data_IF_099957309094
#
_entry.id   IF_099957309094
#
_cell.length_a   1.000
_cell.length_b   1.000
_cell.length_c   1.000
_cell.angle_alpha   90.00
_cell.angle_beta   90.00
_cell.angle_gamma   90.00
#
_symmetry.space_group_name_H-M   'P 1'
#
loop_
_entity.id
_entity.type
_entity.pdbx_description
1 polymer ?
#
# COMPACT_ATOMS: atom_id res chain seq x y z
N UNK A 1 52.17 -4.90 -49.82
CA UNK A 1 51.98 -5.62 -48.13
C UNK A 1 50.33 -6.85 -48.60
N UNK A 2 50.67 -8.05 -48.44
CA UNK A 2 49.57 -9.07 -48.41
C UNK A 2 49.07 -8.89 -46.89
N UNK A 3 47.90 -7.84 -46.11
CA UNK A 3 47.79 -8.14 -44.93
C UNK A 3 46.58 -9.77 -45.24
N UNK A 4 47.33 -10.68 -44.05
CA UNK A 4 46.43 -11.96 -43.79
C UNK A 4 45.19 -11.86 -44.36
N UNK A 5 44.49 -12.42 -45.08
CA UNK A 5 43.42 -12.57 -45.21
C UNK A 5 42.59 -12.93 -43.80
N UNK A 6 43.26 -13.69 -42.92
CA UNK A 6 42.98 -14.10 -41.95
C UNK A 6 42.00 -12.69 -41.04
N UNK A 7 43.06 -11.72 -41.14
CA UNK A 7 43.37 -10.42 -40.37
C UNK A 7 41.99 -9.43 -40.70
N UNK A 8 41.28 -10.07 -42.50
CA UNK A 8 40.15 -9.12 -42.84
C UNK A 8 39.20 -9.93 -42.44
N UNK A 9 39.07 -11.22 -42.40
CA UNK A 9 38.05 -12.51 -42.01
C UNK A 9 37.25 -11.91 -40.54
N UNK A 10 38.63 -12.00 -39.66
CA UNK A 10 38.20 -12.08 -38.20
C UNK A 10 37.43 -10.62 -38.24
N UNK A 11 38.17 -9.57 -38.60
CA UNK A 11 37.39 -8.23 -38.58
C UNK A 11 36.10 -7.84 -38.99
N UNK A 12 35.38 -8.95 -40.34
CA UNK A 12 34.46 -9.04 -40.71
C UNK A 12 33.58 -10.15 -39.50
N UNK A 13 34.02 -11.01 -39.13
CA UNK A 13 33.55 -11.82 -38.02
C UNK A 13 33.14 -10.98 -36.56
N UNK A 14 34.22 -10.25 -36.36
CA UNK A 14 33.97 -9.78 -35.02
C UNK A 14 33.07 -8.24 -35.25
N UNK A 15 32.41 -7.68 -36.44
CA UNK A 15 31.49 -7.13 -37.19
C UNK A 15 30.50 -7.15 -36.96
N UNK A 16 30.44 -8.90 -37.42
CA UNK A 16 29.36 -9.19 -37.49
C UNK A 16 28.43 -9.87 -36.24
N UNK A 17 29.26 -10.19 -35.34
CA UNK A 17 29.04 -10.86 -33.96
C UNK A 17 28.40 -9.41 -32.92
N UNK A 18 29.44 -8.59 -33.45
CA UNK A 18 28.82 -7.45 -32.57
C UNK A 18 27.36 -6.83 -32.76
N UNK A 19 27.51 -6.89 -34.02
CA UNK A 19 26.19 -6.35 -34.90
C UNK A 19 25.03 -7.27 -34.25
N UNK A 20 25.72 -8.80 -34.21
CA UNK A 20 23.95 -9.71 -34.41
C UNK A 20 24.02 -10.02 -32.36
N UNK A 21 24.99 -9.59 -31.53
CA UNK A 21 24.93 -9.44 -30.10
C UNK A 21 23.52 -7.64 -30.08
N UNK A 22 24.16 -6.64 -30.61
CA UNK A 22 23.29 -5.54 -30.58
C UNK A 22 22.01 -5.69 -31.29
N UNK A 23 21.55 -6.66 -31.98
CA UNK A 23 20.45 -7.13 -32.19
C UNK A 23 19.91 -8.02 -30.83
N UNK A 24 20.40 -8.47 -30.38
CA UNK A 24 20.06 -9.37 -29.04
C UNK A 24 19.60 -8.90 -28.04
N UNK A 25 20.22 -7.88 -27.56
CA UNK A 25 20.73 -6.80 -26.40
C UNK A 25 18.86 -6.14 -25.59
N UNK A 26 18.37 -6.35 -26.92
CA UNK A 26 16.73 -6.14 -26.55
C UNK A 26 15.46 -6.55 -26.14
N UNK A 27 16.33 -8.18 -26.01
CA UNK A 27 15.45 -9.30 -25.83
C UNK A 27 16.46 -10.30 -25.83
N UNK A 28 17.22 -11.07 -24.48
CA UNK A 28 17.43 -12.22 -24.42
C UNK A 28 16.71 -13.03 -24.70
N UNK A 29 16.87 -14.27 -26.16
CA UNK A 29 16.41 -15.45 -26.42
C UNK A 29 16.81 -16.35 -25.22
N UNK A 30 15.97 -16.38 -23.82
CA UNK A 30 16.36 -17.03 -23.31
C UNK A 30 16.80 -18.81 -23.84
N UNK A 31 17.77 -19.26 -24.08
CA UNK A 31 18.33 -20.29 -24.52
C UNK A 31 17.56 -21.74 -23.34
N UNK A 32 16.47 -22.09 -24.54
CA UNK A 32 15.42 -23.68 -23.89
C UNK A 32 16.24 -24.56 -24.12
N UNK A 33 17.56 -24.57 -24.36
CA UNK A 33 18.46 -25.68 -24.93
C UNK A 33 18.93 -27.01 -23.26
N UNK A 34 18.15 -26.03 -22.14
CA UNK A 34 17.49 -27.45 -21.31
C UNK A 34 16.40 -28.64 -20.81
N UNK A 35 15.56 -27.87 -22.04
CA UNK A 35 13.87 -28.42 -21.98
C UNK A 35 14.43 -29.95 -21.89
N UNK A 36 15.26 -30.93 -22.59
CA UNK A 36 15.17 -32.31 -23.00
C UNK A 36 14.63 -33.33 -22.04
N UNK A 37 15.46 -33.14 -20.85
CA UNK A 37 15.35 -34.25 -19.87
C UNK A 37 14.88 -34.33 -18.62
N UNK A 38 13.65 -33.47 -18.01
CA UNK A 38 13.07 -33.49 -16.87
C UNK A 38 11.99 -32.57 -16.95
N UNK A 39 10.71 -33.44 -16.55
CA UNK A 39 9.15 -32.93 -16.69
C UNK A 39 8.73 -32.02 -15.26
N UNK A 40 10.00 -30.87 -14.84
CA UNK A 40 9.13 -30.44 -13.67
C UNK A 40 10.77 -29.57 -13.64
N UNK A 41 9.85 -28.06 -14.28
CA UNK A 41 10.98 -26.85 -13.95
C UNK A 41 10.73 -25.94 -15.00
N UNK A 42 9.36 -25.57 -15.96
CA UNK A 42 9.10 -24.49 -15.78
C UNK A 42 9.28 -23.08 -15.31
N UNK A 43 10.40 -22.81 -15.06
CA UNK A 43 10.64 -21.57 -14.05
C UNK A 43 9.15 -20.41 -14.82
N UNK A 44 8.09 -20.12 -14.41
CA UNK A 44 7.58 -19.36 -14.09
C UNK A 44 7.72 -17.89 -13.93
N UNK A 45 8.67 -17.70 -14.71
CA UNK A 45 9.03 -15.81 -13.99
C UNK A 45 7.59 -15.36 -14.03
N UNK A 46 7.52 -14.95 -12.61
CA UNK A 46 6.03 -14.11 -12.18
C UNK A 46 6.27 -12.60 -13.25
N UNK A 47 5.21 -12.66 -13.29
CA UNK A 47 4.71 -11.26 -14.29
C UNK A 47 4.15 -10.71 -13.55
N UNK A 48 4.03 -9.21 -14.47
CA UNK A 48 4.19 -7.83 -13.85
C UNK A 48 3.14 -7.42 -13.29
N UNK A 49 1.88 -8.90 -13.37
CA UNK A 49 0.42 -8.56 -12.65
C UNK A 49 1.01 -9.25 -11.10
N UNK A 50 0.40 -8.18 -10.66
CA UNK A 50 0.06 -8.73 -8.89
C UNK A 50 -0.54 -9.78 -8.91
N UNK A 51 -0.23 -10.75 -7.77
CA UNK A 51 -0.07 -12.48 -7.90
C UNK A 51 -1.72 -12.15 -6.66
N UNK A 52 -2.54 -13.10 -7.40
CA UNK A 52 -3.88 -13.46 -6.93
C UNK A 52 -3.79 -13.18 -5.39
N UNK A 53 -2.97 -14.14 -4.89
CA UNK A 53 -2.79 -13.75 -3.13
C UNK A 53 -2.38 -12.49 -2.48
N UNK A 54 -2.10 -11.92 -3.19
CA UNK A 54 -1.67 -10.10 -2.70
C UNK A 54 -2.91 -9.71 -3.12
N UNK A 55 -3.89 -10.09 -3.81
CA UNK A 55 -5.21 -8.95 -4.21
C UNK A 55 -5.97 -9.25 -3.03
N UNK A 56 -6.14 -10.81 -2.69
CA UNK A 56 -6.96 -11.56 -1.39
C UNK A 56 -6.72 -10.98 -0.12
N UNK A 57 -5.41 -10.85 -0.34
CA UNK A 57 -4.41 -10.51 1.34
C UNK A 57 -4.75 -8.84 1.29
N UNK A 58 -5.04 -8.23 0.39
CA UNK A 58 -5.39 -6.25 0.24
C UNK A 58 -6.83 -6.57 0.86
N UNK A 59 -7.57 -7.39 0.51
CA UNK A 59 -9.15 -7.70 0.40
C UNK A 59 -9.44 -7.59 1.62
N UNK A 60 -8.54 -8.76 2.30
CA UNK A 60 -9.13 -9.42 3.84
C UNK A 60 -8.64 -8.56 4.98
N UNK A 61 -7.30 -7.21 4.31
CA UNK A 61 -6.68 -6.69 4.89
C UNK A 61 -7.45 -5.40 5.23
N UNK A 62 -8.03 -5.13 4.34
CA UNK A 62 -8.82 -3.64 4.38
C UNK A 62 -10.32 -4.16 4.84
N UNK A 63 -10.49 -5.39 4.83
CA UNK A 63 -12.01 -5.64 5.83
C UNK A 63 -11.53 -6.02 7.58
N UNK A 64 -10.79 -6.16 7.56
CA UNK A 64 -10.23 -6.52 9.05
C UNK A 64 -10.11 -5.21 9.51
N UNK A 65 -9.12 -3.84 9.02
CA UNK A 65 -9.16 -2.66 8.90
C UNK A 65 -10.16 -1.96 9.40
N UNK A 66 -11.68 -1.99 8.10
CA UNK A 66 -12.85 -1.31 8.43
C UNK A 66 -13.29 -1.81 9.80
N UNK A 67 -13.45 -3.06 9.71
CA UNK A 67 -14.22 -4.14 10.91
C UNK A 67 -13.64 -3.45 12.37
N UNK A 68 -12.62 -3.26 12.56
CA UNK A 68 -11.46 -2.79 13.56
C UNK A 68 -12.09 -1.36 13.89
N UNK A 69 -11.77 -0.45 12.87
CA UNK A 69 -12.73 0.84 12.96
C UNK A 69 -13.73 1.07 13.44
N UNK A 70 -14.62 0.21 12.28
CA UNK A 70 -16.11 -0.06 13.29
C UNK A 70 -16.38 0.00 14.16
N UNK A 71 -15.87 -1.21 14.66
CA UNK A 71 -16.21 -1.13 16.41
C UNK A 71 -15.59 -0.64 17.37
N UNK A 72 -14.55 -0.31 17.66
CA UNK A 72 -13.24 0.84 18.12
C UNK A 72 -14.45 2.46 18.38
N UNK A 73 -14.96 2.60 16.63
CA UNK A 73 -16.05 4.11 16.41
C UNK A 73 -17.12 3.92 17.45
N UNK A 74 -17.61 2.64 17.05
CA UNK A 74 -18.89 2.40 18.24
C UNK A 74 -19.12 2.36 19.74
N UNK A 75 -18.71 1.69 19.56
CA UNK A 75 -18.12 1.21 21.45
C UNK A 75 -17.57 3.26 21.84
N UNK A 76 -16.98 4.02 21.28
CA UNK A 76 -16.87 5.29 21.56
C UNK A 76 -17.88 6.09 21.23
N UNK A 77 -18.62 6.38 20.64
CA UNK A 77 -20.35 6.53 20.20
C UNK A 77 -20.96 6.46 21.46
N UNK A 78 -21.05 5.34 21.39
CA UNK A 78 -21.94 4.49 22.32
C UNK A 78 -21.62 5.55 24.34
N UNK A 79 -20.45 4.96 24.30
CA UNK A 79 -19.67 5.67 25.65
C UNK A 79 -20.22 7.24 25.40
N UNK A 80 -20.24 7.97 24.58
CA UNK A 80 -20.80 9.53 24.77
C UNK A 80 -21.94 9.39 25.31
N UNK A 81 -22.92 8.71 23.85
CA UNK A 81 -24.44 8.94 24.43
C UNK A 81 -24.54 8.29 25.59
N UNK A 82 -23.96 7.54 26.05
CA UNK A 82 -24.62 6.70 27.45
C UNK A 82 -24.53 8.67 28.86
N UNK A 83 -22.72 8.93 28.25
CA UNK A 83 -22.24 10.39 29.33
C UNK A 83 -23.03 11.27 29.43
N UNK A 84 -24.27 11.43 27.83
CA UNK A 84 -24.99 12.42 27.54
C UNK A 84 -23.79 13.47 26.56
N UNK A 85 -22.65 13.50 26.51
CA UNK A 85 -21.51 14.79 25.61
C UNK A 85 -22.25 14.59 24.37
N UNK A 86 -23.37 15.24 24.61
CA UNK A 86 -24.09 15.40 23.27
C UNK A 86 -23.03 16.41 21.80
N UNK A 87 -22.53 17.14 22.85
CA UNK A 87 -21.76 18.29 22.04
C UNK A 87 -20.42 17.94 21.12
N UNK A 88 -19.80 16.59 22.14
CA UNK A 88 -18.56 16.32 21.66
C UNK A 88 -18.94 15.59 20.28
N UNK A 89 -20.15 14.75 20.20
CA UNK A 89 -20.90 14.07 18.89
C UNK A 89 -21.10 14.94 17.80
N UNK A 90 -21.95 16.22 18.61
CA UNK A 90 -22.06 16.65 17.02
C UNK A 90 -20.61 17.42 16.91
N UNK A 91 -19.72 17.97 17.49
CA UNK A 91 -18.16 18.55 17.28
C UNK A 91 -17.73 17.36 15.94
N UNK A 92 -18.21 16.31 16.03
CA UNK A 92 -17.47 15.23 15.79
C UNK A 92 -18.36 14.77 14.40
N UNK A 93 -19.18 14.79 14.48
CA UNK A 93 -19.80 14.62 12.77
C UNK A 93 -19.65 15.78 12.24
N UNK A 94 -19.85 17.17 12.91
CA UNK A 94 -19.37 18.38 12.00
C UNK A 94 -18.00 18.27 10.85
N UNK A 95 -16.95 17.91 12.03
CA UNK A 95 -15.54 17.74 11.53
C UNK A 95 -15.48 16.30 10.44
N UNK A 96 -15.82 15.42 10.60
CA UNK A 96 -15.46 13.88 9.62
C UNK A 96 -16.97 13.70 9.11
N UNK A 97 -17.93 14.32 8.79
CA UNK A 97 -18.88 13.58 8.38
C UNK A 97 -18.95 14.68 7.20
N UNK A 98 -19.16 15.99 7.79
CA UNK A 98 -19.70 16.94 7.19
C UNK A 98 -18.56 18.02 6.44
N UNK A 99 -17.11 17.30 6.76
CA UNK A 99 -16.16 17.85 6.57
C UNK A 99 -16.02 19.67 6.76
N UNK A 100 -16.78 20.08 7.98
CA UNK A 100 -16.18 21.72 8.24
C UNK A 100 -15.24 21.67 8.84
N UNK A 101 -14.88 23.25 8.50
CA UNK A 101 -13.60 23.56 9.25
C UNK A 101 -13.77 24.01 10.57
N UNK A 102 -12.66 23.69 11.32
CA UNK A 102 -12.92 23.85 12.92
C UNK A 102 -13.43 25.59 13.30
N UNK A 103 -12.86 26.43 12.51
CA UNK A 103 -13.79 27.88 12.95
C UNK A 103 -15.24 28.06 12.79
N UNK A 104 -15.79 27.12 11.71
CA UNK A 104 -17.23 26.94 11.52
C UNK A 104 -17.62 26.15 12.33
N UNK A 105 -17.15 25.09 12.92
CA UNK A 105 -17.54 24.28 13.44
C UNK A 105 -17.37 24.60 15.48
N UNK A 106 -16.33 25.45 15.71
CA UNK A 106 -16.80 26.57 16.52
C UNK A 106 -17.48 27.33 16.96
N UNK A 107 -17.94 27.93 15.45
CA UNK A 107 -19.16 29.50 15.76
C UNK A 107 -21.02 28.19 15.76
N UNK A 108 -20.82 27.47 14.77
CA UNK A 108 -22.01 26.58 14.90
C UNK A 108 -22.35 26.08 16.62
N UNK A 109 -21.43 25.56 17.36
CA UNK A 109 -21.86 24.57 18.77
C UNK A 109 -21.27 26.28 20.11
N UNK A 110 -21.40 26.75 19.68
CA UNK A 110 -21.16 28.31 20.83
C UNK A 110 -19.80 28.12 21.67
N UNK A 111 -18.44 27.27 20.75
CA UNK A 111 -17.35 27.32 21.57
C UNK A 111 -16.46 27.02 21.10
N UNK A 112 -15.41 27.14 21.83
CA UNK A 112 -13.99 28.11 21.25
C UNK A 112 -13.21 26.96 20.19
N UNK A 113 -12.53 27.54 19.16
CA UNK A 113 -11.60 26.98 18.04
C UNK A 113 -11.15 25.96 18.95
N UNK A 114 -10.28 25.78 20.22
CA UNK A 114 -9.09 25.31 21.02
C UNK A 114 -10.04 24.29 21.65
N UNK A 115 -11.45 24.23 22.26
CA UNK A 115 -12.16 22.93 22.59
C UNK A 115 -12.49 22.11 21.24
N UNK A 116 -12.71 22.61 19.77
CA UNK A 116 -12.82 21.81 18.93
C UNK A 116 -11.52 20.81 18.67
N UNK A 117 -10.52 21.69 18.72
CA UNK A 117 -9.17 21.26 18.71
C UNK A 117 -8.99 19.89 19.71
N UNK A 118 -9.05 20.26 20.85
CA UNK A 118 -8.77 19.41 21.99
C UNK A 118 -10.20 17.70 21.82
N UNK A 119 -11.41 17.84 21.50
CA UNK A 119 -11.85 16.98 20.99
C UNK A 119 -11.62 16.06 20.32
N UNK A 120 -11.21 16.81 18.99
CA UNK A 120 -10.93 16.08 17.79
C UNK A 120 -9.37 15.24 18.36
N UNK A 121 -8.63 15.80 19.44
CA UNK A 121 -7.18 15.14 19.60
C UNK A 121 -7.37 14.05 20.49
N UNK A 122 -8.29 14.55 21.82
CA UNK A 122 -8.91 13.16 22.79
C UNK A 122 -9.72 12.24 22.16
N UNK A 123 -10.59 12.39 21.21
CA UNK A 123 -10.92 11.42 20.17
C UNK A 123 -9.58 10.54 19.24
N UNK A 124 -9.30 11.01 18.41
CA UNK A 124 -8.13 10.42 17.96
C UNK A 124 -7.66 9.59 18.97
N UNK A 125 -6.89 10.36 19.83
CA UNK A 125 -6.24 9.36 20.79
C UNK A 125 -6.76 7.95 21.61
N UNK A 126 -8.14 8.52 21.85
CA UNK A 126 -8.90 7.43 22.19
C UNK A 126 -9.16 5.89 21.19
N UNK A 127 -9.82 6.42 19.94
CA UNK A 127 -9.32 5.91 19.15
C UNK A 127 -8.34 4.88 18.50
N UNK A 128 -7.33 5.47 18.67
CA UNK A 128 -5.89 4.79 18.54
C UNK A 128 -5.64 3.81 19.52
N UNK A 129 -6.37 3.92 21.09
CA UNK A 129 -6.14 3.32 21.84
C UNK A 129 -7.21 2.03 21.68
N UNK A 130 -8.32 2.13 21.37
CA UNK A 130 -9.49 1.28 20.98
C UNK A 130 -8.79 0.36 20.14
N UNK A 131 -8.37 0.49 18.78
CA UNK A 131 -7.83 -0.40 17.91
C UNK A 131 -6.65 -0.89 18.42
N UNK A 132 -5.79 -0.10 18.98
CA UNK A 132 -4.17 -1.47 19.52
C UNK A 132 -5.07 -2.02 20.76
N UNK A 133 -5.80 -2.14 21.43
CA UNK A 133 -6.20 -3.39 22.70
C UNK A 133 -6.87 -4.21 21.52
N UNK A 134 -7.51 -4.43 20.72
CA UNK A 134 -8.43 -5.51 19.57
C UNK A 134 -7.24 -6.32 18.98
N UNK A 135 -5.52 -6.04 19.23
CA UNK A 135 -4.64 -7.19 19.28
C UNK A 135 -4.17 -7.25 17.91
N UNK A 136 -4.78 -6.51 16.91
CA UNK A 136 -4.60 -6.52 15.22
C UNK A 136 -2.78 -6.50 15.08
N UNK A 137 -2.56 -7.77 14.01
CA UNK A 137 -1.65 -7.25 13.28
C UNK A 137 -0.55 -6.31 13.21
N UNK A 138 0.29 -6.09 13.69
CA UNK A 138 1.01 -5.01 13.36
C UNK A 138 1.16 -4.87 11.43
N UNK A 139 1.07 -5.45 10.77
CA UNK A 139 0.65 -5.57 8.64
C UNK A 139 -0.45 -4.85 8.81
N UNK A 140 -1.48 -4.59 9.64
CA UNK A 140 -2.44 -4.05 9.27
C UNK A 140 -2.80 -2.63 9.45
N UNK A 141 -2.41 -2.31 10.72
CA UNK A 141 -2.39 -0.44 11.18
C UNK A 141 -0.46 -0.35 11.23
N UNK A 142 0.44 -0.03 10.21
CA UNK A 142 1.68 -0.02 10.35
C UNK A 142 1.55 1.49 10.95
N UNK A 143 1.28 2.54 10.82
CA UNK A 143 1.15 4.29 10.78
C UNK A 143 0.61 3.96 12.16
N UNK A 144 0.22 3.00 13.02
CA UNK A 144 -0.02 2.79 14.47
C UNK A 144 1.02 2.94 15.61
N UNK A 145 2.12 2.19 14.99
CA UNK A 145 3.20 1.72 15.74
C UNK A 145 4.51 2.15 15.59
N UNK A 146 4.91 3.69 14.60
CA UNK A 146 5.61 4.66 14.41
C UNK A 146 5.06 5.57 15.39
#
# INVERSE_FOLDING_TARGET
GKRPLESYLFTICAHKLTDYLRREGRRPALSLEGLSSSSEGTWQLPGSSRPASSIARSGERRQLESQALIEALREQIDYWIRRGDWSKLKCMELLFVRGRANKDVAELLEITEQQVANFKFDFLARLRNHIRKQGLSHDIFPELYE
#
